data_IF_609003161575
#
_entry.id   IF_609003161575
#
_cell.length_a   1.000
_cell.length_b   1.000
_cell.length_c   1.000
_cell.angle_alpha   90.00
_cell.angle_beta   90.00
_cell.angle_gamma   90.00
#
_symmetry.space_group_name_H-M   'P 1'
#
loop_
_entity.id
_entity.type
_entity.pdbx_description
1 polymer ?
#
# COMPACT_ATOMS: atom_id res chain seq x y z
N UNK A 1 -5.27 20.42 -32.74
CA UNK A 1 -5.83 19.20 -32.68
C UNK A 1 -7.35 19.05 -32.02
N UNK A 2 -7.79 18.12 -32.71
CA UNK A 2 -9.47 17.59 -33.31
C UNK A 2 -9.26 16.60 -31.96
N UNK A 3 -10.84 16.29 -31.47
CA UNK A 3 -11.53 14.87 -30.75
C UNK A 3 -10.71 13.63 -31.78
N UNK A 4 -10.81 13.65 -32.55
CA UNK A 4 -10.93 12.47 -32.90
C UNK A 4 -9.33 11.85 -32.92
N UNK A 5 -8.30 13.08 -33.54
CA UNK A 5 -6.54 12.99 -33.31
C UNK A 5 -6.13 12.86 -31.72
N UNK A 6 -7.16 13.09 -30.88
CA UNK A 6 -6.53 12.91 -29.29
C UNK A 6 -7.31 11.75 -28.92
N UNK A 7 -8.16 11.23 -29.77
CA UNK A 7 -8.14 9.47 -29.58
C UNK A 7 -7.94 8.45 -30.15
N UNK A 8 -7.45 9.00 -30.95
CA UNK A 8 -5.90 8.21 -32.29
C UNK A 8 -4.99 8.08 -31.12
N UNK A 9 -4.65 9.49 -31.06
CA UNK A 9 -3.07 9.67 -30.04
C UNK A 9 -3.95 8.74 -29.03
N UNK A 10 -4.61 8.88 -28.12
CA UNK A 10 -4.55 7.76 -26.93
C UNK A 10 -4.53 6.11 -26.85
N UNK A 11 -5.42 6.11 -28.24
CA UNK A 11 -5.51 4.67 -27.80
C UNK A 11 -3.94 3.81 -28.74
N UNK A 12 -2.87 4.92 -29.74
CA UNK A 12 -1.99 4.13 -29.95
C UNK A 12 -0.83 4.34 -28.82
N UNK A 13 -0.97 5.09 -28.35
CA UNK A 13 0.39 5.38 -26.46
C UNK A 13 -0.36 4.27 -25.72
N UNK A 14 -1.37 4.14 -25.27
CA UNK A 14 -2.13 3.05 -24.58
C UNK A 14 -1.72 1.81 -25.06
N UNK A 15 -1.50 1.71 -26.41
CA UNK A 15 -1.00 0.21 -26.75
C UNK A 15 0.46 0.24 -26.73
N UNK A 16 1.15 1.00 -26.36
CA UNK A 16 2.76 1.02 -26.50
C UNK A 16 2.95 1.02 -24.66
N UNK A 17 2.29 1.90 -24.43
CA UNK A 17 2.80 2.51 -22.80
C UNK A 17 1.82 1.91 -21.81
N UNK A 18 1.13 0.57 -22.13
CA UNK A 18 0.04 -0.17 -21.13
C UNK A 18 -0.15 0.37 -19.85
N UNK A 19 0.84 0.67 -19.38
CA UNK A 19 0.83 0.55 -17.45
C UNK A 19 1.90 1.72 -17.59
N UNK A 20 1.64 2.67 -18.23
CA UNK A 20 2.54 4.10 -18.09
C UNK A 20 1.83 5.22 -18.08
N UNK A 21 0.81 4.91 -17.61
CA UNK A 21 -0.25 6.35 -17.05
C UNK A 21 0.16 7.92 -17.48
N UNK A 22 1.04 7.95 -16.84
CA UNK A 22 1.86 9.17 -16.74
C UNK A 22 2.64 9.72 -18.60
N UNK A 23 3.20 8.41 -19.00
CA UNK A 23 3.73 9.09 -20.16
C UNK A 23 2.88 9.02 -21.34
N UNK A 24 1.59 8.71 -21.29
CA UNK A 24 0.48 8.90 -22.01
C UNK A 24 -0.34 9.93 -21.57
N UNK A 25 -0.60 10.48 -20.76
CA UNK A 25 -0.89 11.79 -20.26
C UNK A 25 0.01 12.74 -20.95
N UNK A 26 1.61 12.61 -20.71
CA UNK A 26 2.66 13.56 -20.84
C UNK A 26 2.61 14.08 -22.67
N UNK A 27 2.53 12.80 -23.43
CA UNK A 27 2.03 12.75 -25.26
C UNK A 27 0.99 13.51 -25.00
N UNK A 28 -0.21 13.59 -24.46
CA UNK A 28 -1.40 14.22 -24.96
C UNK A 28 -1.07 15.68 -24.23
N UNK A 29 -0.34 15.91 -23.51
CA UNK A 29 -0.09 17.36 -23.50
C UNK A 29 0.60 17.99 -24.45
N UNK A 30 1.42 17.18 -24.79
CA UNK A 30 2.55 17.70 -25.44
C UNK A 30 1.88 17.92 -27.50
N UNK A 31 1.08 17.15 -27.53
CA UNK A 31 -0.05 17.43 -28.71
C UNK A 31 -1.07 18.58 -28.52
N UNK A 32 -1.27 19.09 -27.22
CA UNK A 32 -2.08 20.64 -26.93
C UNK A 32 -2.90 20.39 -26.32
N UNK A 33 -3.35 18.99 -25.59
CA UNK A 33 -4.18 19.06 -24.54
C UNK A 33 -4.57 19.77 -23.00
N UNK A 34 -5.00 20.73 -22.76
CA UNK A 34 -4.44 21.78 -21.70
C UNK A 34 -4.22 20.77 -20.20
N UNK A 35 -2.84 21.26 -19.60
CA UNK A 35 -2.84 20.74 -18.57
C UNK A 35 -3.61 20.34 -17.47
N UNK A 36 -4.11 20.95 -16.96
CA UNK A 36 -5.51 21.41 -16.30
C UNK A 36 -6.77 20.28 -16.66
N UNK A 37 -6.90 19.68 -17.78
CA UNK A 37 -8.10 18.91 -18.28
C UNK A 37 -7.38 17.32 -18.64
N UNK A 38 -6.23 17.28 -18.49
CA UNK A 38 -5.38 16.06 -19.56
C UNK A 38 -6.19 14.90 -18.60
N UNK A 39 -5.97 14.82 -17.25
CA UNK A 39 -6.30 13.91 -16.37
C UNK A 39 -7.71 13.60 -16.17
N UNK A 40 -8.88 14.25 -16.65
CA UNK A 40 -10.32 13.88 -16.99
C UNK A 40 -10.48 13.43 -17.82
N UNK A 41 -9.36 13.47 -19.15
CA UNK A 41 -10.19 13.56 -20.21
C UNK A 41 -9.43 11.84 -20.62
N UNK A 42 -8.37 11.50 -20.04
CA UNK A 42 -7.72 10.18 -19.68
C UNK A 42 -8.35 9.82 -19.00
N UNK A 43 -8.97 10.22 -17.95
CA UNK A 43 -9.90 9.14 -17.49
C UNK A 43 -11.05 8.54 -18.22
N UNK A 44 -11.81 9.82 -18.78
CA UNK A 44 -12.82 9.59 -19.75
C UNK A 44 -12.51 8.33 -20.42
N UNK A 45 -11.85 8.63 -21.43
CA UNK A 45 -11.11 7.77 -22.99
C UNK A 45 -10.77 6.80 -21.92
N UNK A 46 -10.03 6.72 -21.20
CA UNK A 46 -9.49 4.82 -20.44
C UNK A 46 -10.73 4.23 -19.92
N UNK A 47 -11.64 4.90 -19.61
CA UNK A 47 -13.41 4.03 -19.86
C UNK A 47 -13.89 3.76 -21.07
N UNK A 48 -13.98 4.53 -21.33
CA UNK A 48 -14.34 4.74 -23.00
C UNK A 48 -13.97 3.71 -23.78
N UNK A 49 -12.17 3.42 -24.43
CA UNK A 49 -12.07 2.38 -24.53
C UNK A 49 -11.71 0.83 -23.97
N UNK A 50 -12.29 0.90 -22.92
CA UNK A 50 -12.29 -0.25 -21.57
C UNK A 50 -10.30 -0.70 -21.01
N UNK A 51 -9.41 0.50 -21.06
CA UNK A 51 -8.46 0.70 -19.99
C UNK A 51 -8.40 0.89 -18.72
N UNK A 52 -10.26 0.80 -18.11
CA UNK A 52 -10.66 1.59 -17.09
C UNK A 52 -12.14 0.84 -16.97
N UNK A 53 -12.21 0.84 -15.63
CA UNK A 53 -13.61 0.49 -15.33
C UNK A 53 -14.23 1.83 -14.75
N UNK A 54 -15.37 2.02 -15.03
CA UNK A 54 -16.24 3.27 -13.95
C UNK A 54 -16.19 2.65 -12.74
N UNK A 55 -16.44 3.69 -11.79
CA UNK A 55 -16.72 3.54 -10.52
C UNK A 55 -18.33 2.09 -10.25
N UNK A 56 -19.28 2.76 -10.92
CA UNK A 56 -20.45 2.36 -10.43
C UNK A 56 -20.15 0.83 -11.44
N UNK A 57 -19.31 0.42 -12.71
CA UNK A 57 -19.35 -0.65 -13.27
C UNK A 57 -18.30 -1.54 -12.18
N UNK A 58 -17.59 -0.97 -11.79
CA UNK A 58 -16.49 -1.37 -10.78
C UNK A 58 -17.13 -2.44 -9.37
N UNK A 59 -18.44 -1.29 -8.95
CA UNK A 59 -19.18 -1.69 -7.71
C UNK A 59 -20.22 -2.67 -8.30
N UNK A 60 -20.64 -3.05 -9.34
CA UNK A 60 -21.61 -3.21 -9.64
C UNK A 60 -20.92 -5.03 -10.02
N UNK A 61 -19.68 -4.93 -10.18
CA UNK A 61 -19.06 -6.51 -10.46
C UNK A 61 -18.55 -6.83 -8.92
N UNK A 62 -18.42 -5.79 -7.97
CA UNK A 62 -18.00 -6.26 -6.62
C UNK A 62 -19.25 -7.02 -6.34
N UNK A 63 -20.07 -6.30 -5.73
CA UNK A 63 -21.76 -6.36 -5.31
C UNK A 63 -22.49 -8.05 -6.02
N UNK A 64 -22.10 -8.21 -7.22
CA UNK A 64 -22.27 -9.59 -8.44
C UNK A 64 -21.76 -10.46 -8.01
N UNK A 65 -20.23 -10.38 -7.43
CA UNK A 65 -19.29 -11.11 -6.76
C UNK A 65 -19.41 -11.94 -5.67
N UNK A 66 -19.98 -10.95 -4.68
CA UNK A 66 -19.55 -11.01 -3.20
C UNK A 66 -21.06 -10.79 -2.59
N UNK A 67 -22.19 -10.50 -3.01
CA UNK A 67 -23.41 -10.44 -2.62
C UNK A 67 -24.14 -11.49 -2.18
N UNK A 68 -24.48 -11.82 -1.06
CA UNK A 68 -25.12 -12.99 -0.62
C UNK A 68 -23.64 -14.54 -0.94
N UNK A 69 -22.91 -14.11 -1.03
CA UNK A 69 -21.89 -15.19 -1.22
C UNK A 69 -21.23 -15.45 0.57
N UNK A 70 -21.15 -17.00 0.57
CA UNK A 70 -20.20 -17.42 2.02
C UNK A 70 -18.79 -16.92 1.64
N UNK A 71 -17.91 -16.56 2.57
CA UNK A 71 -16.81 -16.27 2.26
C UNK A 71 -15.23 -16.83 3.63
N UNK A 72 -16.58 -17.29 4.04
CA UNK A 72 -15.68 -18.27 5.56
C UNK A 72 -15.13 -19.18 5.17
N UNK A 73 -14.89 -19.87 4.23
CA UNK A 73 -13.87 -21.03 4.48
C UNK A 73 -12.67 -20.49 3.37
N UNK A 74 -11.69 -20.63 3.12
CA UNK A 74 -10.11 -20.94 2.16
C UNK A 74 -10.45 -21.53 0.72
N UNK A 75 -11.40 -22.20 0.27
CA UNK A 75 -11.48 -22.55 -1.13
C UNK A 75 -12.90 -21.22 -1.64
N UNK A 76 -13.94 -21.08 -0.70
CA UNK A 76 -14.44 -20.11 -1.69
C UNK A 76 -14.39 -18.54 -1.31
N UNK A 77 -13.00 -18.34 -0.40
CA UNK A 77 -12.40 -16.89 -0.43
C UNK A 77 -11.68 -16.91 -1.48
N UNK A 78 -10.74 -17.99 -2.19
CA UNK A 78 -10.21 -17.79 -2.59
C UNK A 78 -10.21 -18.08 -3.96
N UNK A 79 -11.69 -18.69 -4.33
CA UNK A 79 -12.33 -18.60 -5.42
C UNK A 79 -12.97 -17.33 -5.72
N UNK A 80 -13.44 -16.44 -4.90
CA UNK A 80 -13.89 -15.20 -4.93
C UNK A 80 -12.61 -14.54 -5.60
N UNK A 81 -11.39 -14.32 -4.71
CA UNK A 81 -10.24 -13.86 -5.36
C UNK A 81 -9.83 -14.11 -6.73
N UNK A 82 -9.97 -14.87 -7.50
CA UNK A 82 -10.08 -15.54 -8.48
C UNK A 82 -11.05 -15.07 -9.50
N UNK A 83 -12.40 -14.97 -9.12
CA UNK A 83 -13.46 -14.23 -10.12
C UNK A 83 -13.17 -12.53 -10.26
N UNK A 84 -12.65 -12.25 -8.62
CA UNK A 84 -12.50 -10.44 -8.85
C UNK A 84 -11.58 -10.19 -9.62
N UNK A 85 -9.95 -11.03 -9.58
CA UNK A 85 -8.57 -10.92 -10.20
C UNK A 85 -9.05 -11.06 -11.50
N UNK A 86 -9.79 -11.53 -12.20
CA UNK A 86 -9.85 -11.95 -13.81
C UNK A 86 -11.24 -10.97 -14.27
N UNK A 87 -12.06 -10.35 -13.18
CA UNK A 87 -13.33 -9.24 -13.82
C UNK A 87 -12.87 -7.55 -13.64
N UNK A 88 -11.97 -7.40 -12.46
CA UNK A 88 -11.46 -6.25 -12.46
C UNK A 88 -10.21 -5.70 -13.44
N UNK A 89 -10.41 -5.04 -14.07
CA UNK A 89 -8.94 -4.51 -14.87
C UNK A 89 -7.92 -3.65 -13.61
N UNK A 90 -6.80 -4.13 -14.27
CA UNK A 90 -5.62 -4.44 -13.11
C UNK A 90 -5.95 -4.46 -11.90
N UNK A 91 -6.23 -5.51 -11.45
CA UNK A 91 -6.61 -5.84 -10.37
C UNK A 91 -6.09 -7.31 -9.92
N UNK A 92 -4.85 -7.41 -9.12
CA UNK A 92 -3.81 -8.86 -8.59
C UNK A 92 -4.57 -9.32 -7.52
N UNK A 93 -4.15 -10.63 -7.64
CA UNK A 93 -4.98 -11.34 -6.19
C UNK A 93 -4.83 -10.63 -5.16
N UNK A 94 -4.04 -10.01 -4.70
CA UNK A 94 -3.33 -9.41 -3.85
C UNK A 94 -4.66 -8.27 -3.18
N UNK A 95 -4.87 -7.52 -4.61
CA UNK A 95 -6.04 -6.23 -4.89
C UNK A 95 -7.32 -6.81 -4.44
N UNK A 96 -7.36 -7.95 -4.78
CA UNK A 96 -8.66 -8.72 -5.48
C UNK A 96 -8.71 -9.40 -3.53
N UNK A 97 -8.07 -9.37 -3.00
CA UNK A 97 -8.51 -9.79 -1.57
C UNK A 97 -8.85 -8.95 -0.59
N UNK A 98 -8.00 -7.54 -1.10
CA UNK A 98 -8.45 -6.24 -0.28
C UNK A 98 -9.86 -5.86 -0.47
N UNK A 99 -10.36 -5.70 -1.12
CA UNK A 99 -11.44 -5.30 -1.99
C UNK A 99 -12.32 -6.22 -1.21
N UNK A 100 -12.28 -7.84 -1.19
CA UNK A 100 -13.32 -8.68 -0.50
C UNK A 100 -13.17 -8.36 1.13
N UNK A 101 -12.12 -8.06 1.87
CA UNK A 101 -12.11 -7.91 2.99
C UNK A 101 -12.56 -6.44 3.48
N UNK A 102 -12.42 -5.91 2.39
CA UNK A 102 -12.86 -4.20 2.82
C UNK A 102 -14.36 -4.47 2.84
N UNK A 103 -15.01 -4.62 1.08
CA UNK A 103 -16.54 -5.07 1.17
C UNK A 103 -17.09 -6.05 2.08
N UNK A 104 -16.41 -7.08 2.67
CA UNK A 104 -17.24 -7.90 4.13
C UNK A 104 -17.32 -7.37 5.20
N UNK A 105 -16.38 -5.87 5.32
CA UNK A 105 -16.15 -5.31 6.33
C UNK A 105 -17.38 -4.10 6.73
N UNK A 106 -17.65 -3.43 5.15
CA UNK A 106 -18.72 -2.77 5.18
C UNK A 106 -19.84 -3.61 5.73
N UNK A 107 -20.17 -4.53 4.76
CA UNK A 107 -21.60 -5.78 4.99
C UNK A 107 -21.57 -6.91 5.89
N UNK A 108 -20.96 -6.73 7.07
CA UNK A 108 -20.61 -7.73 8.24
C UNK A 108 -20.86 -9.01 7.66
N UNK A 109 -20.04 -9.29 7.00
CA UNK A 109 -19.92 -10.58 6.27
C UNK A 109 -18.93 -11.39 6.90
N UNK A 110 -18.87 -12.75 6.89
CA UNK A 110 -17.75 -13.12 8.17
C UNK A 110 -16.85 -13.72 6.59
N UNK A 111 -15.68 -14.05 6.88
CA UNK A 111 -14.59 -14.36 5.38
C UNK A 111 -13.39 -15.14 6.34
N UNK A 112 -12.92 -15.80 5.46
CA UNK A 112 -11.93 -16.69 5.85
C UNK A 112 -10.74 -15.94 6.30
N UNK A 113 -10.07 -16.33 7.47
CA UNK A 113 -8.96 -15.57 7.92
C UNK A 113 -7.98 -16.54 7.75
N UNK A 114 -6.54 -16.70 7.56
CA UNK A 114 -5.88 -18.01 7.30
C UNK A 114 -5.40 -18.01 8.83
N UNK A 115 -4.93 -19.20 9.45
CA UNK A 115 -4.58 -19.52 10.80
C UNK A 115 -3.59 -18.25 11.12
N UNK A 116 -3.27 -17.57 12.09
CA UNK A 116 -2.02 -16.81 13.01
C UNK A 116 -1.19 -17.81 12.80
N UNK A 117 -0.14 -17.70 12.10
CA UNK A 117 1.58 -18.51 12.24
C UNK A 117 1.81 -18.23 13.61
N UNK A 118 1.99 -18.91 14.61
CA UNK A 118 2.55 -18.27 15.45
C UNK A 118 4.15 -18.55 15.38
N UNK A 119 4.58 -17.66 14.37
CA UNK A 119 6.06 -17.23 14.72
C UNK A 119 6.39 -16.92 16.18
N UNK A 120 7.50 -17.37 17.11
CA UNK A 120 7.48 -16.87 18.12
C UNK A 120 7.76 -15.07 18.04
N UNK A 121 6.93 -14.41 18.87
CA UNK A 121 6.71 -13.27 18.59
C UNK A 121 8.04 -12.28 18.32
N UNK A 122 7.61 -12.51 17.08
CA UNK A 122 9.18 -11.05 16.53
C UNK A 122 9.54 -10.01 17.94
N UNK A 123 10.25 -10.03 18.51
CA UNK A 123 10.66 -9.34 19.56
C UNK A 123 10.52 -7.65 18.91
N UNK A 124 9.76 -6.53 18.78
CA UNK A 124 9.88 -5.60 18.45
C UNK A 124 11.27 -5.22 18.69
N UNK A 125 12.05 -4.67 17.50
CA UNK A 125 13.15 -3.68 17.10
C UNK A 125 12.95 -2.87 18.46
N UNK A 126 11.98 -2.26 18.83
CA UNK A 126 11.29 -0.77 19.85
C UNK A 126 12.02 -1.46 20.87
N UNK A 127 11.57 -2.69 21.52
CA UNK A 127 11.89 -3.56 22.64
C UNK A 127 13.32 -4.08 22.93
N UNK A 128 13.51 -4.36 21.80
CA UNK A 128 15.09 -5.17 21.54
C UNK A 128 15.82 -3.43 22.19
N UNK A 129 15.51 -2.89 21.65
CA UNK A 129 16.49 -1.31 21.66
C UNK A 129 16.18 -0.84 23.31
N UNK A 130 15.00 -0.72 24.19
CA UNK A 130 14.68 -0.47 25.10
C UNK A 130 15.48 -1.21 25.67
N UNK A 131 15.67 -2.71 25.90
CA UNK A 131 16.18 -3.63 26.78
C UNK A 131 17.96 -3.43 26.26
N UNK A 132 18.59 -3.17 25.32
CA UNK A 132 19.43 -2.63 25.16
C UNK A 132 20.01 -1.49 25.66
N UNK A 133 19.64 -0.19 25.77
CA UNK A 133 19.22 0.64 26.81
C UNK A 133 19.37 0.49 28.07
N UNK A 134 18.52 -0.08 28.77
CA UNK A 134 18.91 -0.60 29.85
C UNK A 134 19.49 -1.57 30.53
N UNK A 135 20.41 -2.16 29.72
CA UNK A 135 21.77 -3.90 29.83
C UNK A 135 22.81 -2.67 29.70
N UNK A 136 22.91 -1.73 29.17
CA UNK A 136 23.94 -0.76 28.43
C UNK A 136 23.93 0.44 29.17
N UNK A 137 23.44 0.96 30.59
CA UNK A 137 23.33 2.64 31.32
C UNK A 137 24.51 3.64 30.53
N UNK A 138 25.53 3.30 30.53
CA UNK A 138 26.65 4.03 30.03
C UNK A 138 27.33 3.93 29.24
N UNK A 139 26.48 3.51 28.04
CA UNK A 139 26.44 3.15 26.50
C UNK A 139 26.57 4.89 26.03
N UNK A 140 27.75 4.89 25.27
CA UNK A 140 27.75 6.74 24.58
C UNK A 140 27.13 6.55 23.04
N UNK A 141 27.31 7.93 22.71
CA UNK A 141 26.14 7.90 21.28
C UNK A 141 26.72 7.00 20.38
N UNK A 142 28.18 6.88 20.60
CA UNK A 142 29.02 6.38 19.16
C UNK A 142 28.33 4.96 19.59
N UNK A 143 28.26 3.94 20.22
CA UNK A 143 27.65 2.90 20.62
C UNK A 143 26.06 2.48 20.56
N UNK A 144 25.25 3.25 20.35
CA UNK A 144 24.11 3.49 20.38
C UNK A 144 23.78 3.61 19.04
N UNK A 145 24.06 4.36 18.37
CA UNK A 145 24.52 4.99 16.72
C UNK A 145 25.01 3.01 16.20
N UNK A 146 26.27 2.78 16.59
CA UNK A 146 26.92 1.74 15.72
C UNK A 146 25.11 0.21 16.10
N UNK A 147 24.88 0.26 17.31
CA UNK A 147 23.72 -0.81 17.54
C UNK A 147 22.60 -0.42 16.68
N UNK A 148 22.11 0.87 15.97
CA UNK A 148 21.29 1.58 15.21
C UNK A 148 21.21 0.69 14.02
N UNK A 149 22.61 1.08 13.50
CA UNK A 149 22.57 0.88 11.98
C UNK A 149 23.17 -0.55 11.66
N UNK A 150 24.01 -1.26 12.90
CA UNK A 150 24.55 -2.98 12.41
C UNK A 150 23.67 -3.46 11.85
N UNK A 151 23.23 -4.33 10.51
CA UNK A 151 22.64 -5.02 10.26
C UNK A 151 21.27 -4.78 10.15
N UNK A 152 20.73 -3.54 10.38
CA UNK A 152 19.46 -3.36 10.64
C UNK A 152 18.42 -2.57 9.08
N UNK A 153 17.47 -3.09 8.84
CA UNK A 153 16.51 -2.47 7.79
C UNK A 153 16.80 -1.17 7.95
N UNK A 154 16.33 -0.52 6.51
CA UNK A 154 16.38 0.77 6.22
C UNK A 154 15.60 1.55 7.22
N UNK A 155 14.14 0.98 7.20
CA UNK A 155 13.21 1.71 8.08
C UNK A 155 13.92 2.13 9.64
N UNK A 156 14.70 1.00 10.16
CA UNK A 156 14.84 1.56 11.72
C UNK A 156 16.33 2.65 11.59
N UNK A 157 17.10 2.76 10.27
CA UNK A 157 17.52 4.09 9.99
C UNK A 157 17.23 5.48 9.90
N UNK A 158 15.82 5.18 9.10
CA UNK A 158 15.05 6.25 8.89
C UNK A 158 14.77 6.99 9.98
N UNK A 159 14.27 6.20 10.72
CA UNK A 159 13.55 6.70 12.37
C UNK A 159 14.64 6.66 13.30
N UNK A 160 16.32 6.88 13.15
CA UNK A 160 17.11 6.69 13.93
C UNK A 160 17.11 7.70 14.84
N UNK A 161 16.40 8.76 14.60
CA UNK A 161 16.64 10.04 15.64
C UNK A 161 15.72 10.22 16.53
N UNK A 162 14.68 9.26 16.61
CA UNK A 162 13.11 9.11 17.76
C UNK A 162 14.11 8.16 18.56
N UNK A 163 15.14 7.35 18.44
CA UNK A 163 15.74 5.97 18.95
C UNK A 163 16.83 6.85 19.74
N UNK A 164 17.34 7.90 19.45
CA UNK A 164 18.16 8.70 19.80
C UNK A 164 17.71 9.93 20.89
N UNK A 165 16.45 10.16 20.94
CA UNK A 165 15.36 10.95 21.65
C UNK A 165 15.42 9.75 23.06
N UNK A 166 14.63 8.90 22.36
CA UNK A 166 14.79 7.58 23.83
C UNK A 166 15.84 7.31 24.17
N UNK A 167 16.92 7.26 24.19
CA UNK A 167 18.33 6.90 24.75
C UNK A 167 18.74 8.22 25.27
N UNK A 168 18.50 9.75 24.85
CA UNK A 168 19.59 11.02 25.51
C UNK A 168 17.93 10.97 26.94
N UNK A 169 16.45 10.97 26.51
CA UNK A 169 15.47 10.80 27.26
C UNK A 169 15.98 9.94 29.01
N UNK A 170 16.54 8.74 28.66
CA UNK A 170 16.17 7.74 29.61
C UNK A 170 18.11 7.95 30.66
N UNK A 171 18.79 8.68 29.69
CA UNK A 171 20.11 9.19 30.70
C UNK A 171 19.81 10.31 31.71
N UNK A 172 18.90 11.01 31.16
CA UNK A 172 18.38 12.14 31.37
C UNK A 172 17.30 12.03 32.99
N UNK A 173 17.03 11.21 33.20
CA UNK A 173 16.05 10.83 34.08
C UNK A 173 17.47 9.86 35.25
N UNK A 174 17.95 9.21 34.48
CA UNK A 174 19.23 8.86 35.28
C UNK A 174 19.90 9.54 35.74
N UNK A 175 20.20 10.69 35.71
CA UNK A 175 21.54 11.61 35.95
C UNK A 175 20.29 12.26 37.58
N UNK A 176 18.64 12.58 37.20
CA UNK A 176 18.00 12.99 38.00
C UNK A 176 17.70 12.22 39.21
N UNK A 177 17.97 10.40 38.90
CA UNK A 177 18.01 10.10 40.13
C UNK A 177 19.33 9.90 40.75
N UNK A 178 20.04 9.92 40.14
CA UNK A 178 21.38 10.78 41.16
C UNK A 178 21.94 11.55 42.37
N UNK A 179 20.88 12.64 41.66
CA UNK A 179 21.43 13.78 43.04
C UNK A 179 19.95 13.70 43.98
N UNK A 180 19.41 12.51 43.99
CA UNK A 180 18.53 12.38 45.57
C UNK A 180 18.62 10.82 46.05
#
# INVERSE_FOLDING_TARGET
>A
MNEEEIKRLFVSEMSINKDDHENVKKRLVEEGVPFKSVTRLFNSLSIEYGYALSKENREAIIQFALANKKLNTKRLFEGRIKVLSNKLINVNKKGAAIIIRNYAKNHCLDIYCPPVKITEARVSFHNQFCTFVLENPKATEAKVIKYLTKGRAEYIQRNMKNYLAIWKMAETIREGFKNV
#
